data_IF_850790044082
#
_entry.id   IF_850790044082
#
_cell.length_a   1.000
_cell.length_b   1.000
_cell.length_c   1.000
_cell.angle_alpha   90.00
_cell.angle_beta   90.00
_cell.angle_gamma   90.00
#
_symmetry.space_group_name_H-M   'P 1'
#
loop_
_entity.id
_entity.type
_entity.pdbx_description
1 polymer ?
#
# COMPACT_ATOMS: atom_id res chain seq x y z
N UNK A 1 3.51 -0.43 -20.55
CA UNK A 1 3.78 -0.19 -18.55
C UNK A 1 2.46 -0.27 -18.12
N UNK A 2 2.13 -1.57 -17.49
CA UNK A 2 0.53 -2.13 -17.05
C UNK A 2 0.41 -2.31 -16.06
N UNK A 3 0.29 -1.63 -14.51
CA UNK A 3 0.22 -2.27 -13.71
C UNK A 3 -0.79 -1.43 -12.60
N UNK A 4 -1.02 -1.86 -11.59
CA UNK A 4 -2.21 -0.83 -10.50
C UNK A 4 -1.38 -0.61 -9.06
N UNK A 5 -2.04 0.92 -9.19
CA UNK A 5 -1.63 1.83 -7.87
C UNK A 5 -2.08 1.21 -6.76
N UNK A 6 -2.21 0.77 -5.67
CA UNK A 6 -2.84 0.96 -4.79
C UNK A 6 -2.52 2.00 -3.09
N UNK A 7 -3.61 1.83 -3.09
CA UNK A 7 -3.66 3.09 -1.43
C UNK A 7 -3.97 2.49 -0.56
N UNK A 8 -3.19 2.56 0.39
CA UNK A 8 -3.39 1.68 1.97
C UNK A 8 -3.83 2.69 3.11
N UNK A 9 -5.04 2.85 3.14
CA UNK A 9 -4.96 3.81 4.25
C UNK A 9 -5.39 3.45 5.46
N UNK A 10 -5.41 4.08 6.75
CA UNK A 10 -4.77 2.99 7.83
C UNK A 10 -6.85 3.20 8.22
N UNK A 11 -7.30 2.16 8.84
CA UNK A 11 -9.30 2.29 9.26
C UNK A 11 -8.94 2.70 10.60
N UNK A 12 -7.86 2.81 11.30
CA UNK A 12 -8.73 3.05 12.98
C UNK A 12 -8.53 4.65 12.82
N UNK A 13 -9.06 5.43 11.89
CA UNK A 13 -9.58 6.65 12.10
C UNK A 13 -11.16 6.72 11.93
N UNK A 14 -12.00 6.64 13.31
CA UNK A 14 -13.49 7.03 13.68
C UNK A 14 -13.61 8.23 13.21
N UNK A 15 -13.34 9.03 12.23
CA UNK A 15 -13.51 10.19 11.42
C UNK A 15 -14.23 10.30 10.10
N UNK A 16 -15.56 9.59 9.79
CA UNK A 16 -16.67 10.22 8.65
C UNK A 16 -16.01 10.38 7.23
N UNK A 17 -16.17 9.43 6.27
CA UNK A 17 -15.80 9.38 5.30
C UNK A 17 -16.03 10.45 4.75
N UNK A 18 -14.92 11.55 4.23
CA UNK A 18 -15.01 12.43 3.32
C UNK A 18 -13.91 12.07 1.95
N UNK A 19 -14.42 12.26 0.85
CA UNK A 19 -13.38 11.22 -0.21
C UNK A 19 -12.67 12.30 -0.96
N UNK A 20 -12.18 13.07 0.31
CA UNK A 20 -11.18 14.36 -0.68
C UNK A 20 -9.82 14.41 0.71
N UNK A 21 -9.79 13.71 1.90
CA UNK A 21 -8.60 13.65 2.66
C UNK A 21 -7.39 12.34 2.34
N UNK A 22 -6.99 12.75 1.01
CA UNK A 22 -5.66 12.38 0.73
C UNK A 22 -4.72 13.15 1.39
N UNK A 23 -4.89 13.98 2.10
CA UNK A 23 -4.03 14.82 3.00
C UNK A 23 -3.63 14.24 4.82
N UNK A 24 -4.36 12.83 4.70
CA UNK A 24 -4.00 12.36 6.44
C UNK A 24 -2.67 11.84 5.38
N UNK A 25 -1.39 12.59 5.82
CA UNK A 25 -0.12 12.06 5.46
C UNK A 25 0.73 10.53 5.68
N UNK A 26 -0.43 9.64 5.95
CA UNK A 26 0.29 8.37 6.17
C UNK A 26 -0.67 7.39 5.06
N UNK A 27 -1.17 7.73 4.19
CA UNK A 27 -1.23 6.77 2.61
C UNK A 27 -0.08 5.83 2.42
N UNK A 28 -0.37 4.43 2.14
CA UNK A 28 1.21 3.72 2.06
C UNK A 28 0.69 3.48 0.52
N UNK A 29 1.44 4.19 -0.56
CA UNK A 29 1.01 3.50 -1.72
C UNK A 29 2.53 2.52 -2.63
N UNK A 30 1.71 1.84 -2.87
CA UNK A 30 2.26 0.26 -3.45
C UNK A 30 1.89 0.21 -4.80
N UNK A 31 2.80 -0.19 -5.67
CA UNK A 31 2.27 -0.66 -7.10
C UNK A 31 2.84 -2.96 -7.22
N UNK A 32 1.79 -2.89 -8.60
CA UNK A 32 1.78 -4.16 -8.50
C UNK A 32 2.08 -4.35 -10.17
N UNK A 33 2.22 -5.41 -10.51
CA UNK A 33 2.32 -6.19 -12.15
C UNK A 33 1.63 -6.95 -12.44
N UNK A 34 0.81 -6.99 -13.74
CA UNK A 34 0.16 -8.07 -13.59
C UNK A 34 0.16 -9.36 -13.13
N UNK A 35 1.07 -9.97 -12.79
CA UNK A 35 1.17 -11.05 -11.92
C UNK A 35 1.00 -11.38 -10.18
N UNK A 36 0.33 -9.36 -10.11
CA UNK A 36 0.21 -9.23 -8.88
C UNK A 36 1.61 -8.73 -7.63
N UNK A 37 2.91 -9.09 -8.96
CA UNK A 37 3.82 -8.83 -7.40
C UNK A 37 4.04 -7.36 -7.74
N UNK A 38 4.75 -7.03 -6.10
CA UNK A 38 4.69 -5.63 -5.80
C UNK A 38 6.00 -5.16 -6.36
N UNK A 39 6.05 -3.91 -7.56
CA UNK A 39 6.86 -3.17 -8.25
C UNK A 39 7.49 -2.05 -7.76
N UNK A 40 7.02 -1.32 -6.73
CA UNK A 40 7.02 0.27 -5.93
C UNK A 40 6.31 -0.31 -4.39
N UNK A 41 6.55 -0.45 -3.45
CA UNK A 41 6.54 0.13 -2.19
C UNK A 41 6.88 1.33 -1.40
N UNK A 42 6.28 2.38 -0.94
CA UNK A 42 6.92 3.72 -0.12
C UNK A 42 7.07 3.50 0.77
N UNK A 43 7.68 4.71 1.68
CA UNK A 43 7.66 4.37 3.00
C UNK A 43 6.97 4.39 3.75
N UNK A 44 5.68 5.33 3.28
CA UNK A 44 4.64 5.28 4.58
C UNK A 44 3.80 3.47 4.41
N UNK A 45 4.02 3.05 3.03
CA UNK A 45 3.40 1.64 3.20
C UNK A 45 4.42 0.29 3.86
N UNK A 46 5.99 0.62 4.33
CA UNK A 46 6.72 0.56 5.34
C UNK A 46 5.80 0.70 6.84
N UNK A 47 6.15 1.61 6.81
CA UNK A 47 5.46 2.43 8.21
C UNK A 47 3.54 1.78 8.65
N UNK A 48 2.83 1.16 7.49
CA UNK A 48 1.58 0.60 7.82
C UNK A 48 1.54 -0.51 7.80
N UNK A 49 2.43 -1.35 7.03
CA UNK A 49 2.38 -2.77 6.87
C UNK A 49 3.22 -3.85 7.90
N UNK A 50 4.38 -2.69 8.51
CA UNK A 50 5.75 -3.33 8.99
C UNK A 50 6.83 -3.97 8.12
N UNK A 51 6.48 -3.79 6.58
CA UNK A 51 7.03 -4.71 6.06
C UNK A 51 8.35 -3.94 5.59
N UNK A 52 9.70 -3.83 5.10
CA UNK A 52 10.46 -3.19 4.26
C UNK A 52 10.23 -3.66 2.46
N UNK A 53 10.72 -2.18 2.03
CA UNK A 53 10.18 -2.11 0.33
C UNK A 53 11.21 -3.45 0.17
N UNK A 54 12.34 -3.68 0.95
CA UNK A 54 13.60 -4.74 0.18
C UNK A 54 13.10 -5.65 0.50
N UNK A 55 12.14 -6.24 1.04
CA UNK A 55 11.21 -7.64 1.44
C UNK A 55 10.30 -7.70 0.64
N UNK A 56 9.16 -6.63 0.80
CA UNK A 56 8.42 -6.44 -0.04
C UNK A 56 8.30 -6.58 -1.77
N UNK A 57 9.36 -6.40 -2.73
CA UNK A 57 9.56 -5.92 -3.78
C UNK A 57 9.67 -7.06 -4.21
N UNK A 58 8.84 -7.50 -5.79
CA UNK A 58 8.66 -9.14 -5.97
C UNK A 58 7.88 -9.83 -5.38
N UNK A 59 7.45 -9.53 -4.33
CA UNK A 59 6.64 -10.87 -3.59
C UNK A 59 5.34 -10.36 -4.30
N UNK A 60 4.52 -11.64 -4.21
CA UNK A 60 2.76 -11.39 -4.59
C UNK A 60 2.07 -10.67 -3.38
N UNK A 61 1.63 -9.57 -3.55
CA UNK A 61 1.02 -8.47 -2.78
C UNK A 61 -0.05 -9.67 -1.52
N UNK A 62 -0.53 -10.56 -2.62
CA UNK A 62 -1.03 -11.20 -1.22
C UNK A 62 -0.30 -11.95 -0.35
N UNK A 63 0.81 -12.32 -0.35
CA UNK A 63 1.91 -12.71 0.43
C UNK A 63 1.84 -11.79 1.80
N UNK A 64 2.46 -10.40 1.41
CA UNK A 64 2.58 -9.07 2.12
C UNK A 64 1.36 -8.41 2.93
N UNK A 65 0.02 -8.59 2.21
CA UNK A 65 -1.29 -8.30 3.02
C UNK A 65 -2.40 -9.54 3.35
N UNK A 66 -1.71 -10.09 4.01
CA UNK A 66 -2.07 -11.66 4.34
C UNK A 66 -3.39 -10.78 5.36
N UNK A 67 -4.64 -10.78 4.45
CA UNK A 67 -5.92 -11.23 5.73
C UNK A 67 -6.43 -12.25 6.03
#
# INVERSE_FOLDING_TARGET
MSGAVVVLSDVTDEAGASPYQLDSIADGVFTVNRQWRITSFNRAAEEITGWKREDALGRPCREVFRS
#
